data_IF_751914879547
#
_entry.id   IF_751914879547
#
_cell.length_a   1.000
_cell.length_b   1.000
_cell.length_c   1.000
_cell.angle_alpha   90.00
_cell.angle_beta   90.00
_cell.angle_gamma   90.00
#
_symmetry.space_group_name_H-M   'P 1'
#
loop_
_entity.id
_entity.type
_entity.pdbx_description
1 polymer ?
#
# COMPACT_ATOMS: atom_id res chain seq x y z
N UNK A 1 26.14 -7.02 22.32
CA UNK A 1 25.69 -6.27 21.49
C UNK A 1 24.82 -5.12 21.86
N UNK A 2 24.74 -3.60 21.98
CA UNK A 2 24.30 -2.83 22.75
C UNK A 2 22.75 -2.85 22.05
N UNK A 3 21.63 -3.26 22.44
CA UNK A 3 20.49 -2.96 22.00
C UNK A 3 20.28 -1.52 22.05
N UNK A 4 20.78 -0.69 21.61
CA UNK A 4 20.29 0.70 22.33
C UNK A 4 20.55 1.17 20.76
N UNK A 5 20.01 1.26 19.88
CA UNK A 5 20.00 1.70 18.57
C UNK A 5 18.77 1.51 17.79
N UNK A 6 17.84 0.79 18.97
CA UNK A 6 16.59 0.93 17.80
C UNK A 6 15.65 1.80 18.56
N UNK A 7 14.98 2.47 17.43
CA UNK A 7 14.26 3.98 18.22
C UNK A 7 12.54 3.22 19.86
N UNK A 8 13.28 3.79 20.49
CA UNK A 8 12.18 3.62 21.38
C UNK A 8 10.90 4.15 21.20
N UNK A 9 9.65 3.00 20.87
CA UNK A 9 8.52 3.55 20.41
C UNK A 9 7.50 4.10 21.29
N UNK A 10 6.90 5.28 21.44
CA UNK A 10 6.01 5.53 22.55
C UNK A 10 4.97 4.62 23.06
N UNK A 11 4.82 4.01 24.00
CA UNK A 11 4.30 3.11 24.92
C UNK A 11 2.84 3.05 24.41
N UNK A 12 2.14 4.31 24.03
CA UNK A 12 0.63 5.09 23.94
C UNK A 12 0.11 4.41 22.37
N UNK A 13 -1.20 4.28 22.34
CA UNK A 13 -2.05 4.18 21.20
C UNK A 13 -1.86 5.87 20.61
N UNK A 14 -0.55 6.23 20.28
CA UNK A 14 -0.42 7.21 19.81
C UNK A 14 -0.22 7.12 18.47
N UNK A 15 -0.99 7.65 16.97
CA UNK A 15 -0.88 7.25 15.87
C UNK A 15 0.68 7.77 15.55
N UNK A 16 1.28 6.63 15.04
CA UNK A 16 2.42 6.73 14.49
C UNK A 16 2.46 7.48 13.03
N UNK A 17 2.99 8.68 12.93
CA UNK A 17 3.31 9.49 11.71
C UNK A 17 4.29 8.92 10.99
N UNK A 18 4.43 8.85 9.74
CA UNK A 18 5.26 8.53 9.05
C UNK A 18 5.18 9.58 7.84
N UNK A 19 6.49 9.87 7.40
CA UNK A 19 6.78 10.43 5.91
C UNK A 19 7.57 9.34 4.86
N UNK A 20 7.88 9.86 3.77
CA UNK A 20 8.08 8.98 2.39
C UNK A 20 9.36 10.06 2.12
N UNK A 21 10.19 10.23 1.95
CA UNK A 21 11.16 10.87 0.56
C UNK A 21 11.65 9.90 -0.85
N UNK A 22 11.04 10.75 -1.44
CA UNK A 22 11.92 9.92 -2.57
C UNK A 22 12.42 10.70 -3.02
N UNK A 23 13.81 9.83 -3.52
CA UNK A 23 15.91 10.53 -3.87
C UNK A 23 15.46 9.25 -5.75
N UNK A 24 15.46 10.60 -6.59
CA UNK A 24 15.82 10.43 -7.54
C UNK A 24 15.30 11.83 -9.52
N UNK A 25 16.33 11.91 -9.44
CA UNK A 25 16.30 13.32 -10.81
C UNK A 25 14.82 12.66 -11.51
N UNK A 26 14.90 11.21 -11.95
CA UNK A 26 13.72 10.29 -13.03
C UNK A 26 12.44 10.43 -12.34
N UNK A 27 11.98 10.70 -11.14
CA UNK A 27 10.73 11.12 -10.94
C UNK A 27 10.22 12.10 -10.89
N UNK A 28 11.44 13.66 -10.80
CA UNK A 28 10.93 14.69 -10.93
C UNK A 28 11.06 15.21 -12.04
N UNK A 29 11.64 14.55 -13.43
CA UNK A 29 12.25 14.74 -15.29
C UNK A 29 10.61 13.96 -15.67
N UNK A 30 9.78 13.05 -14.46
CA UNK A 30 8.57 12.65 -14.92
C UNK A 30 8.90 11.03 -16.12
N UNK A 31 10.11 10.86 -15.98
CA UNK A 31 10.53 9.59 -16.85
C UNK A 31 10.14 8.69 -16.32
N UNK A 32 10.62 8.49 -14.88
CA UNK A 32 9.91 6.93 -14.49
C UNK A 32 8.30 7.21 -13.54
N UNK A 33 7.49 6.51 -13.60
CA UNK A 33 6.35 6.78 -12.41
C UNK A 33 6.47 6.27 -11.28
N UNK A 34 6.42 7.06 -10.09
CA UNK A 34 6.79 6.62 -9.06
C UNK A 34 5.59 5.59 -8.49
N UNK A 35 5.90 4.21 -8.63
CA UNK A 35 5.05 3.86 -7.57
C UNK A 35 5.16 2.84 -6.18
N UNK A 36 6.52 3.47 -5.78
CA UNK A 36 7.17 3.05 -4.31
C UNK A 36 5.69 3.96 -3.60
N UNK A 37 5.84 4.94 -3.60
CA UNK A 37 5.18 5.75 -2.68
C UNK A 37 3.32 5.39 -2.51
N UNK A 38 2.72 4.39 -3.77
CA UNK A 38 1.77 3.79 -3.73
C UNK A 38 1.86 2.32 -2.83
N UNK A 39 2.85 2.08 -3.38
CA UNK A 39 3.25 0.65 -2.84
C UNK A 39 3.45 0.56 -0.83
N UNK A 40 4.04 1.56 -0.54
CA UNK A 40 4.45 1.61 0.74
C UNK A 40 3.55 2.40 1.73
N UNK A 41 2.68 3.90 0.92
CA UNK A 41 1.30 4.19 1.63
C UNK A 41 0.17 3.35 1.82
N UNK A 42 0.12 2.54 0.72
CA UNK A 42 -1.19 1.57 0.81
C UNK A 42 -0.45 0.37 2.10
N UNK A 43 0.62 -0.31 1.86
CA UNK A 43 1.12 -1.26 2.90
C UNK A 43 1.07 -0.67 4.49
N UNK A 44 1.52 0.35 4.46
CA UNK A 44 1.81 1.27 5.67
C UNK A 44 -0.13 1.17 5.93
N UNK A 45 -0.81 1.75 5.20
CA UNK A 45 -2.27 1.95 5.73
C UNK A 45 -3.05 0.50 6.27
N UNK A 46 -2.43 -0.74 5.69
CA UNK A 46 -2.81 -1.92 6.24
C UNK A 46 -2.24 -2.56 7.72
N UNK A 47 -1.25 -1.83 8.05
CA UNK A 47 -0.45 -1.57 9.13
C UNK A 47 -1.13 -1.04 10.44
N UNK A 48 -2.43 -0.07 9.71
CA UNK A 48 -2.83 0.87 10.50
C UNK A 48 -1.99 2.23 10.92
N UNK A 49 -0.80 2.22 9.84
CA UNK A 49 0.16 3.72 10.00
C UNK A 49 -0.05 4.35 8.77
N UNK A 50 -0.28 6.05 9.37
CA UNK A 50 -0.73 7.30 8.72
C UNK A 50 0.63 7.35 7.80
N UNK A 51 0.92 7.63 6.59
CA UNK A 51 1.96 8.43 5.91
C UNK A 51 1.02 9.92 5.76
N UNK A 52 2.04 10.59 6.45
CA UNK A 52 1.55 12.37 6.76
C UNK A 52 1.82 13.08 5.34
N UNK A 53 3.31 12.34 4.88
CA UNK A 53 4.01 13.66 3.62
C UNK A 53 4.23 12.88 3.11
N UNK A 54 4.51 13.46 1.94
CA UNK A 54 5.45 13.09 1.21
C UNK A 54 6.37 14.18 0.02
N UNK A 55 7.49 13.40 0.30
CA UNK A 55 8.90 14.33 -0.66
C UNK A 55 9.46 13.78 -1.90
N UNK A 56 9.48 14.67 -2.75
CA UNK A 56 10.36 13.86 -3.94
C UNK A 56 11.51 14.61 -4.50
N UNK A 57 12.61 14.41 -4.10
CA UNK A 57 13.61 15.44 -4.13
C UNK A 57 14.84 14.85 -5.13
N UNK A 58 15.68 15.79 -5.70
CA UNK A 58 17.07 15.53 -6.50
C UNK A 58 18.11 14.70 -5.73
N UNK A 59 18.66 13.66 -6.81
CA UNK A 59 19.79 13.31 -6.00
C UNK A 59 21.30 14.59 -5.88
N UNK A 60 20.91 15.31 -4.59
CA UNK A 60 21.32 16.38 -4.24
C UNK A 60 22.50 16.19 -2.69
N UNK A 61 23.39 16.04 -2.34
CA UNK A 61 23.59 15.99 -1.17
C UNK A 61 23.16 16.21 0.18
N UNK A 62 23.12 18.08 -0.28
CA UNK A 62 22.64 18.92 0.96
C UNK A 62 20.79 19.27 0.68
N UNK A 63 20.46 18.62 -0.08
CA UNK A 63 19.01 18.81 -0.70
C UNK A 63 18.28 17.49 0.45
N UNK A 64 19.26 16.25 0.30
CA UNK A 64 18.87 14.78 0.68
C UNK A 64 18.90 14.84 2.80
N UNK A 65 20.07 16.02 2.55
CA UNK A 65 20.60 16.10 4.06
C UNK A 65 19.12 17.02 5.11
N UNK A 66 19.23 17.98 3.95
CA UNK A 66 18.17 18.70 4.38
C UNK A 66 17.00 17.86 4.97
N UNK A 67 16.34 17.92 3.54
CA UNK A 67 15.07 17.05 3.70
C UNK A 67 14.70 15.91 4.66
N UNK A 68 16.09 15.12 4.79
CA UNK A 68 15.97 13.90 6.25
C UNK A 68 15.82 14.77 7.49
N UNK A 69 17.05 15.58 7.48
CA UNK A 69 17.11 16.11 8.79
C UNK A 69 15.53 17.06 9.53
N UNK A 70 14.95 17.70 8.50
CA UNK A 70 13.65 18.24 8.76
C UNK A 70 12.69 16.70 9.05
N UNK A 71 12.04 15.69 8.25
CA UNK A 71 11.60 14.77 8.32
C UNK A 71 11.74 14.39 9.94
N UNK A 72 12.94 14.10 10.21
CA UNK A 72 13.70 13.00 11.35
C UNK A 72 12.89 13.55 12.43
N UNK A 73 13.15 15.07 12.87
CA UNK A 73 12.33 15.65 13.64
C UNK A 73 11.14 15.89 14.02
N UNK A 74 10.32 15.68 12.82
CA UNK A 74 8.78 16.04 12.97
C UNK A 74 7.98 14.57 12.87
N UNK A 75 8.58 13.64 12.39
CA UNK A 75 8.22 12.25 12.05
C UNK A 75 8.49 10.81 13.08
N UNK A 76 7.49 10.57 13.23
CA UNK A 76 8.13 9.34 14.18
C UNK A 76 8.99 8.28 13.10
N UNK A 77 8.80 7.98 11.97
CA UNK A 77 9.52 7.23 10.88
C UNK A 77 9.73 8.10 9.82
N UNK A 78 10.57 8.07 9.00
CA UNK A 78 11.22 8.60 7.77
C UNK A 78 11.47 7.31 6.93
N UNK A 79 10.53 7.18 5.80
CA UNK A 79 11.28 6.32 4.69
C UNK A 79 11.83 6.57 3.58
N UNK A 80 13.25 6.65 3.08
CA UNK A 80 13.56 6.47 1.52
C UNK A 80 12.97 5.87 1.21
N UNK A 81 13.00 5.89 -0.23
CA UNK A 81 13.50 5.27 -1.45
C UNK A 81 14.16 5.85 -2.64
N UNK A 82 15.44 5.19 -3.38
CA UNK A 82 15.85 5.92 -4.06
C UNK A 82 17.30 5.88 -3.66
N UNK A 83 18.38 6.15 -4.48
CA UNK A 83 19.87 6.79 -4.55
C UNK A 83 20.79 5.70 -3.79
N UNK A 84 20.74 4.04 -3.33
CA UNK A 84 21.16 3.42 -2.59
C UNK A 84 22.08 2.22 -3.35
N UNK A 85 22.07 2.39 -4.79
CA UNK A 85 23.13 1.54 -5.82
C UNK A 85 24.61 1.99 -5.86
N UNK A 86 25.09 1.60 -6.72
CA UNK A 86 26.57 1.86 -6.90
C UNK A 86 27.03 3.12 -7.77
N UNK A 87 26.32 3.95 -8.24
CA UNK A 87 26.26 4.81 -9.35
C UNK A 87 26.67 6.24 -8.53
N UNK A 88 27.33 7.04 -9.14
CA UNK A 88 28.10 8.58 -8.79
C UNK A 88 26.71 9.18 -8.05
N UNK A 89 25.43 9.15 -8.69
CA UNK A 89 24.10 9.93 -7.71
C UNK A 89 23.79 9.13 -6.85
N UNK A 90 23.89 7.52 -7.01
CA UNK A 90 23.40 7.11 -5.57
C UNK A 90 24.11 7.91 -4.31
N UNK A 91 23.66 8.80 -3.95
CA UNK A 91 24.20 9.69 -2.53
C UNK A 91 23.06 9.15 -1.26
N UNK A 92 21.99 8.77 -1.06
CA UNK A 92 20.93 8.71 -0.35
C UNK A 92 21.88 8.50 1.03
N UNK A 93 23.02 7.34 1.21
CA UNK A 93 23.61 7.25 2.74
C UNK A 93 24.25 8.57 3.20
N UNK A 94 25.04 9.19 2.14
CA UNK A 94 25.91 10.17 2.18
C UNK A 94 25.14 10.71 2.97
N UNK A 95 23.88 11.58 1.89
CA UNK A 95 22.97 12.59 2.33
C UNK A 95 22.48 12.00 4.18
N UNK A 96 21.88 11.17 4.25
CA UNK A 96 21.45 10.46 5.83
C UNK A 96 22.52 10.96 6.48
N UNK A 97 23.98 10.37 6.47
CA UNK A 97 24.85 10.38 7.25
C UNK A 97 25.36 12.11 7.79
N UNK A 98 25.25 13.00 6.58
CA UNK A 98 25.38 14.60 6.82
C UNK A 98 24.13 14.62 7.44
N UNK A 99 22.91 14.33 7.56
CA UNK A 99 21.44 14.66 8.23
C UNK A 99 22.18 14.72 9.58
N UNK A 100 23.00 13.72 9.76
CA UNK A 100 23.06 13.60 11.71
C UNK A 100 24.29 13.73 11.89
N UNK A 101 24.80 14.42 10.85
CA UNK A 101 26.51 15.27 11.71
C UNK A 101 27.60 13.80 11.51
N UNK A 102 26.96 12.28 10.92
CA UNK A 102 27.93 10.95 10.44
C UNK A 102 28.96 10.97 9.91
N UNK A 103 29.63 10.05 9.89
CA UNK A 103 30.32 9.39 8.35
C UNK A 103 30.07 8.75 7.83
N UNK A 104 30.12 8.17 6.37
CA UNK A 104 29.85 7.19 5.86
C UNK A 104 31.05 5.92 5.83
N UNK A 105 31.02 5.17 6.32
CA UNK A 105 32.16 4.11 6.61
C UNK A 105 31.90 2.49 6.12
N UNK A 106 33.24 1.79 5.64
CA UNK A 106 32.75 0.45 5.37
C UNK A 106 32.20 0.05 6.61
N UNK A 107 30.66 -1.21 6.37
CA UNK A 107 30.69 -2.09 7.37
C UNK A 107 31.08 -3.46 7.04
N UNK A 108 31.87 -4.14 7.98
CA UNK A 108 32.11 -5.25 7.99
C UNK A 108 31.50 -6.13 7.23
N UNK A 109 30.53 -6.52 7.50
CA UNK A 109 29.33 -7.47 7.07
C UNK A 109 28.94 -7.65 5.75
N UNK A 110 28.30 -6.45 5.36
CA UNK A 110 27.85 -6.19 3.67
C UNK A 110 29.51 -5.90 2.95
N UNK A 111 30.70 -5.21 2.96
CA UNK A 111 31.99 -5.44 2.41
C UNK A 111 32.10 -6.91 2.10
N UNK A 112 31.83 -8.02 3.27
CA UNK A 112 32.04 -9.42 2.93
C UNK A 112 31.28 -10.10 2.27
N UNK A 113 30.12 -9.71 2.54
CA UNK A 113 28.72 -10.19 1.70
C UNK A 113 28.98 -9.48 0.13
N UNK A 114 28.99 -8.50 0.16
CA UNK A 114 29.89 -7.78 -1.61
C UNK A 114 30.35 -8.58 -2.46
N UNK A 115 31.88 -8.79 -1.21
CA UNK A 115 32.95 -9.40 -1.95
C UNK A 115 32.58 -10.40 -2.43
N UNK A 116 31.85 -11.59 -1.57
CA UNK A 116 31.35 -12.76 -1.45
C UNK A 116 30.14 -12.55 -3.46
N UNK A 117 29.39 -12.14 -3.10
CA UNK A 117 28.68 -11.71 -4.16
C UNK A 117 29.26 -11.36 -5.54
N UNK A 118 29.91 -10.62 -5.79
CA UNK A 118 30.88 -9.84 -6.71
C UNK A 118 31.92 -10.16 -7.07
N UNK A 119 32.36 -11.66 -6.57
CA UNK A 119 33.67 -12.25 -6.47
C UNK A 119 34.86 -11.37 -7.03
N UNK A 120 34.57 -10.19 -5.93
CA UNK A 120 35.83 -9.39 -6.17
C UNK A 120 36.41 -8.42 -4.74
N UNK A 121 37.73 -8.57 -4.32
CA UNK A 121 38.09 -7.93 -2.98
C UNK A 121 38.63 -6.79 -3.38
N UNK A 122 38.36 -6.09 -4.49
CA UNK A 122 39.14 -4.62 -4.80
C UNK A 122 37.70 -3.31 -4.22
N UNK A 123 38.76 -2.98 -3.41
CA UNK A 123 37.46 -1.87 -2.69
C UNK A 123 37.10 -0.65 -3.82
N UNK A 124 38.18 -0.94 -4.20
CA UNK A 124 37.85 0.80 -5.74
C UNK A 124 36.54 0.29 -6.55
N UNK A 125 36.00 -0.97 -6.59
CA UNK A 125 35.05 -1.52 -7.35
C UNK A 125 33.74 -0.47 -7.25
N UNK A 126 32.76 -0.17 -7.77
CA UNK A 126 32.02 0.55 -7.50
C UNK A 126 30.46 -0.35 -6.64
N UNK A 127 31.35 -1.65 -6.46
CA UNK A 127 29.68 -2.85 -5.71
C UNK A 127 30.41 -2.25 -4.41
N UNK A 128 31.62 -2.12 -3.69
CA UNK A 128 32.05 -1.72 -2.67
C UNK A 128 31.11 -0.46 -2.09
N UNK A 129 30.85 0.45 -2.96
CA UNK A 129 29.77 1.50 -2.53
C UNK A 129 28.90 1.26 -1.69
N UNK A 130 28.10 0.10 -1.95
CA UNK A 130 27.16 -0.40 -1.33
C UNK A 130 26.78 -0.69 0.00
N UNK A 131 28.00 -0.88 0.54
CA UNK A 131 28.99 -1.35 1.29
C UNK A 131 28.97 -0.25 2.65
N UNK A 132 29.47 1.00 2.02
CA UNK A 132 29.84 2.21 2.93
C UNK A 132 27.98 2.38 3.41
N UNK A 133 28.01 2.58 4.57
CA UNK A 133 26.76 2.65 5.22
C UNK A 133 26.94 4.00 6.60
N UNK A 134 26.09 4.53 7.11
CA UNK A 134 26.36 5.27 8.12
C UNK A 134 26.91 4.96 9.09
N UNK A 135 27.84 5.88 9.78
CA UNK A 135 28.34 5.41 11.43
C UNK A 135 27.53 4.76 12.23
N UNK A 136 26.45 4.78 12.42
CA UNK A 136 24.91 4.59 13.13
C UNK A 136 24.48 3.40 12.49
N UNK A 137 24.62 2.57 11.40
CA UNK A 137 23.42 1.93 10.58
C UNK A 137 23.66 0.62 11.60
N UNK A 138 22.25 0.78 11.11
CA UNK A 138 21.23 -0.53 11.60
C UNK A 138 21.31 -1.71 10.52
N UNK A 139 21.47 -2.70 10.36
CA UNK A 139 20.99 -3.48 9.17
C UNK A 139 20.20 -4.69 9.44
N UNK A 140 18.83 -4.17 9.17
CA UNK A 140 17.66 -4.67 8.81
C UNK A 140 17.36 -5.64 8.34
N UNK A 141 17.26 -7.45 8.86
CA UNK A 141 17.37 -8.16 8.07
C UNK A 141 16.17 -8.76 7.94
N UNK A 142 15.04 -8.81 6.94
CA UNK A 142 13.73 -9.79 6.36
C UNK A 142 13.86 -10.56 6.68
N UNK A 143 12.86 -11.68 7.14
CA UNK A 143 12.90 -12.79 7.07
C UNK A 143 11.29 -13.50 6.74
N UNK A 144 11.14 -14.24 6.05
CA UNK A 144 10.02 -14.94 5.42
C UNK A 144 9.45 -15.83 6.86
N UNK A 145 8.42 -15.53 7.06
CA UNK A 145 7.48 -15.86 8.44
C UNK A 145 7.31 -17.45 8.20
N UNK A 146 7.25 -18.00 6.83
CA UNK A 146 6.62 -19.87 6.70
C UNK A 146 7.65 -20.36 6.34
N UNK A 147 9.03 -20.08 5.52
CA UNK A 147 10.30 -20.47 4.93
C UNK A 147 11.17 -20.22 6.46
N UNK A 148 11.71 -19.44 7.34
CA UNK A 148 12.06 -18.99 8.12
C UNK A 148 13.35 -18.40 7.09
N UNK A 149 13.62 -18.54 5.76
CA UNK A 149 14.51 -17.70 4.64
C UNK A 149 14.63 -16.26 5.55
N UNK A 150 15.83 -15.84 5.77
CA UNK A 150 16.01 -14.55 5.69
C UNK A 150 16.57 -13.92 4.32
N UNK A 151 16.26 -12.34 4.18
CA UNK A 151 16.64 -11.42 2.85
C UNK A 151 18.12 -11.76 2.75
N UNK A 152 18.60 -11.68 1.65
CA UNK A 152 19.75 -11.61 1.16
C UNK A 152 20.43 -10.14 1.49
N UNK A 153 20.00 -9.34 1.44
CA UNK A 153 20.15 -8.02 1.35
C UNK A 153 19.60 -7.50 2.71
N UNK A 154 20.38 -6.91 3.76
CA UNK A 154 19.35 -5.99 4.63
C UNK A 154 18.69 -4.49 4.22
N UNK A 155 18.24 -3.88 4.54
CA UNK A 155 17.61 -2.50 4.69
C UNK A 155 18.38 -2.05 5.39
N UNK A 156 18.88 -0.73 5.34
CA UNK A 156 19.22 0.08 6.70
C UNK A 156 19.07 0.69 6.80
N UNK A 157 18.71 1.18 8.21
CA UNK A 157 18.34 2.14 9.39
C UNK A 157 19.40 2.81 10.05
N UNK A 158 19.16 4.00 9.76
CA UNK A 158 19.60 5.24 11.11
C UNK A 158 18.77 6.17 11.51
N UNK A 159 18.89 5.94 13.10
CA UNK A 159 17.93 6.41 13.63
C UNK A 159 16.99 6.13 13.62
N UNK A 160 16.00 6.91 13.67
CA UNK A 160 14.04 7.02 12.90
C UNK A 160 13.98 6.65 11.02
N UNK A 161 15.34 6.57 10.47
CA UNK A 161 15.32 6.78 9.21
C UNK A 161 15.66 5.55 8.58
N UNK A 162 14.61 4.76 7.60
CA UNK A 162 15.11 3.66 6.86
C UNK A 162 15.31 4.01 5.54
N UNK A 163 16.02 2.70 4.56
CA UNK A 163 16.57 3.22 3.93
C UNK A 163 16.25 2.14 3.01
N UNK A 164 14.95 2.65 1.74
CA UNK A 164 15.32 1.19 0.83
C UNK A 164 15.06 2.11 -0.26
N UNK A 165 15.54 0.94 -1.42
CA UNK A 165 15.88 0.77 -2.71
C UNK A 165 14.82 1.41 -3.51
N UNK A 166 15.27 2.05 -4.37
CA UNK A 166 14.37 2.92 -5.56
C UNK A 166 13.75 1.85 -6.43
N UNK A 167 14.50 0.40 -7.22
CA UNK A 167 14.07 -0.24 -7.50
C UNK A 167 12.49 -0.84 -7.27
N UNK A 168 12.02 -0.58 -7.47
CA UNK A 168 10.24 -1.23 -6.91
C UNK A 168 9.96 -2.57 -6.51
N UNK A 169 10.74 -3.70 -7.27
CA UNK A 169 10.39 -4.95 -7.13
C UNK A 169 11.08 -5.11 -5.48
N UNK A 170 12.45 -4.16 -5.47
CA UNK A 170 13.36 -4.57 -4.47
C UNK A 170 13.16 -3.74 -3.25
N UNK A 171 12.23 -2.88 -3.67
CA UNK A 171 11.67 -1.91 -2.03
C UNK A 171 10.29 -3.10 -1.51
N UNK A 172 9.90 -3.70 -2.50
CA UNK A 172 8.63 -4.30 -2.43
C UNK A 172 8.21 -5.65 -1.90
N UNK A 173 9.77 -6.39 -2.22
CA UNK A 173 10.27 -7.28 -1.48
C UNK A 173 10.50 -7.35 -0.36
N UNK A 174 11.73 -6.30 -0.05
CA UNK A 174 12.35 -5.79 1.39
C UNK A 174 11.11 -5.56 2.70
N UNK A 175 10.21 -4.56 1.82
CA UNK A 175 8.97 -4.01 2.49
C UNK A 175 8.36 -5.37 3.00
N UNK A 176 8.09 -6.15 2.24
CA UNK A 176 7.21 -7.34 2.60
C UNK A 176 7.83 -8.12 3.49
N UNK A 177 9.05 -8.28 3.50
CA UNK A 177 9.24 -9.31 5.22
C UNK A 177 9.81 -8.48 5.99
N UNK A 178 9.78 -7.23 6.20
CA UNK A 178 10.43 -6.27 7.29
C UNK A 178 8.95 -5.54 7.82
N UNK A 179 8.05 -4.66 6.87
CA UNK A 179 7.35 -3.53 7.29
C UNK A 179 6.42 -4.26 8.61
N UNK A 180 5.75 -5.54 8.43
CA UNK A 180 5.51 -5.90 9.96
C UNK A 180 6.11 -5.86 11.03
N UNK A 181 7.56 -6.11 11.04
CA UNK A 181 8.31 -6.58 12.27
C UNK A 181 8.74 -5.05 12.62
N UNK A 182 9.07 -4.17 11.66
CA UNK A 182 9.45 -2.85 12.20
C UNK A 182 8.47 -1.63 12.43
N UNK A 183 6.92 -2.03 11.94
CA UNK A 183 6.35 -0.68 11.50
C UNK A 183 4.65 -1.26 12.14
N UNK A 184 4.51 -2.74 11.93
CA UNK A 184 2.98 -3.02 13.09
C UNK A 184 2.80 -2.85 14.51
N UNK A 185 1.90 -2.42 14.73
CA UNK A 185 1.09 -2.30 16.32
C UNK A 185 0.03 -3.76 16.59
N UNK A 186 0.40 -4.35 17.61
CA UNK A 186 -0.37 -5.37 17.81
C UNK A 186 -1.66 -4.60 18.13
N UNK A 187 -2.53 -4.58 17.83
CA UNK A 187 -3.99 -3.66 17.99
C UNK A 187 -4.28 -3.05 17.71
N UNK A 188 -3.85 -2.20 16.17
CA UNK A 188 -3.51 -0.92 15.84
C UNK A 188 -4.06 -1.43 14.53
N UNK A 189 -5.15 -0.89 13.94
CA UNK A 189 -5.56 -1.06 12.52
C UNK A 189 -6.51 -0.54 12.01
N UNK A 190 -6.79 0.09 10.58
CA UNK A 190 -7.54 1.08 10.41
C UNK A 190 -9.19 0.37 9.59
N UNK A 191 -10.33 0.68 10.48
CA UNK A 191 -11.82 0.15 10.26
C UNK A 191 -12.06 1.18 8.93
N UNK A 192 -12.19 0.67 7.71
CA UNK A 192 -13.12 1.08 7.14
C UNK A 192 -14.39 0.46 6.86
N UNK A 193 -15.15 1.60 6.04
CA UNK A 193 -16.71 1.40 5.52
C UNK A 193 -16.67 2.22 4.43
N UNK A 194 -17.07 1.82 2.77
CA UNK A 194 -17.45 2.58 1.98
C UNK A 194 -19.03 2.30 2.11
N UNK A 195 -18.97 3.12 1.48
CA UNK A 195 -20.84 3.65 0.28
C UNK A 195 -20.85 4.08 -0.69
N UNK A 196 -21.94 3.34 -1.52
CA UNK A 196 -21.72 4.03 -3.23
C UNK A 196 -23.06 4.36 -3.28
N UNK A 197 -23.31 5.73 -3.77
CA UNK A 197 -24.50 6.45 -3.88
C UNK A 197 -24.50 6.94 -5.29
N UNK A 198 -25.99 7.02 -5.90
CA UNK A 198 -26.83 6.77 -7.12
C UNK A 198 -26.88 8.42 -7.55
N UNK A 199 -26.57 9.39 -6.62
CA UNK A 199 -26.21 10.84 -6.29
C UNK A 199 -24.90 11.70 -6.48
N UNK A 200 -25.32 12.48 -7.53
CA UNK A 200 -23.44 13.72 -7.42
C UNK A 200 -23.23 13.76 -6.30
N UNK A 201 -21.89 14.38 -6.23
CA UNK A 201 -21.44 14.99 -4.93
C UNK A 201 -22.11 16.25 -4.05
N UNK A 202 -22.74 17.32 -5.18
CA UNK A 202 -23.19 18.56 -4.59
C UNK A 202 -24.51 18.19 -4.02
N UNK A 203 -24.73 17.13 -4.22
CA UNK A 203 -26.59 17.15 -3.69
C UNK A 203 -26.09 16.32 -2.77
N UNK A 204 -25.17 15.73 -2.24
CA UNK A 204 -25.08 15.00 -1.10
C UNK A 204 -23.73 15.44 0.02
N UNK A 205 -23.17 16.37 -0.25
CA UNK A 205 -22.12 17.41 0.47
C UNK A 205 -23.13 17.85 1.54
N UNK A 206 -23.87 18.48 1.68
CA UNK A 206 -24.64 18.93 3.07
C UNK A 206 -24.58 17.97 4.12
N UNK A 207 -25.16 16.18 3.86
CA UNK A 207 -24.71 15.64 4.59
C UNK A 207 -23.59 15.52 4.88
N UNK A 208 -22.82 15.19 4.24
CA UNK A 208 -21.26 14.83 4.09
C UNK A 208 -20.80 15.82 4.97
N UNK A 209 -21.05 17.27 4.90
CA UNK A 209 -20.52 17.96 5.78
C UNK A 209 -21.03 18.18 7.25
N UNK A 210 -22.17 17.63 7.68
CA UNK A 210 -22.85 17.49 8.58
C UNK A 210 -22.41 16.49 9.71
N UNK A 211 -22.46 15.41 8.83
CA UNK A 211 -21.62 13.69 9.57
C UNK A 211 -19.81 13.99 9.53
N UNK A 212 -19.37 14.92 8.88
CA UNK A 212 -17.87 15.19 9.42
C UNK A 212 -17.78 15.73 10.67
N UNK A 213 -18.76 17.42 10.61
CA UNK A 213 -18.46 17.80 11.85
C UNK A 213 -18.71 17.34 12.92
N UNK A 214 -19.65 16.03 12.60
CA UNK A 214 -20.26 15.49 14.42
C UNK A 214 -19.50 14.24 14.29
N UNK A 215 -18.27 13.84 13.72
CA UNK A 215 -17.54 12.95 13.77
C UNK A 215 -15.96 13.04 13.33
N UNK A 216 -15.41 13.78 14.21
CA UNK A 216 -14.23 14.35 13.86
C UNK A 216 -12.98 12.69 14.08
N UNK A 217 -13.20 11.91 14.72
CA UNK A 217 -12.45 11.20 15.10
C UNK A 217 -12.43 9.86 13.71
N UNK A 218 -13.18 10.42 12.65
CA UNK A 218 -13.50 9.62 11.10
C UNK A 218 -12.98 10.08 10.22
N UNK A 219 -12.44 9.60 9.29
CA UNK A 219 -11.62 10.24 8.04
C UNK A 219 -12.75 10.01 7.42
N UNK A 220 -12.91 11.17 6.22
CA UNK A 220 -13.88 10.91 5.04
C UNK A 220 -13.13 11.07 4.15
N UNK A 221 -14.06 10.33 2.90
CA UNK A 221 -13.26 10.79 1.82
C UNK A 221 -14.48 10.60 0.40
N UNK A 222 -14.76 11.50 -0.48
CA UNK A 222 -15.81 11.42 -1.30
C UNK A 222 -14.68 11.36 -2.72
N UNK A 223 -15.16 10.78 -3.64
CA UNK A 223 -14.92 10.12 -5.02
C UNK A 223 -15.77 10.01 -6.16
N UNK A 224 -16.19 11.04 -6.56
CA UNK A 224 -17.30 11.58 -7.59
C UNK A 224 -16.92 10.33 -8.75
N UNK A 225 -17.74 9.37 -9.41
CA UNK A 225 -16.95 9.11 -11.07
C UNK A 225 -18.11 9.87 -12.06
N UNK A 226 -17.23 10.22 -13.09
CA UNK A 226 -18.00 10.84 -13.61
C UNK A 226 -19.11 9.69 -15.18
N UNK A 227 -18.31 8.94 -15.18
CA UNK A 227 -18.98 7.99 -16.15
C UNK A 227 -18.76 6.33 -15.88
N UNK A 228 -19.34 6.03 -14.55
CA UNK A 228 -19.43 5.01 -14.11
C UNK A 228 -21.00 4.55 -14.06
N UNK A 229 -21.36 3.21 -14.59
CA UNK A 229 -22.62 2.94 -15.40
C UNK A 229 -23.43 2.27 -14.02
N UNK A 230 -22.87 2.08 -12.77
CA UNK A 230 -23.61 1.51 -11.36
C UNK A 230 -23.71 3.03 -10.36
N UNK A 231 -23.11 3.56 -10.16
CA UNK A 231 -22.91 4.40 -8.87
C UNK A 231 -22.08 6.04 -9.30
N UNK A 232 -22.61 7.49 -8.90
CA UNK A 232 -21.87 8.38 -9.09
C UNK A 232 -20.73 8.42 -8.20
N UNK A 233 -21.72 8.15 -6.94
CA UNK A 233 -20.43 8.82 -5.70
C UNK A 233 -20.05 7.79 -4.88
N UNK A 234 -19.10 7.83 -5.01
CA UNK A 234 -18.11 6.27 -3.55
C UNK A 234 -17.67 6.99 -2.25
N UNK A 235 -18.09 7.10 -1.01
CA UNK A 235 -18.24 7.32 0.22
C UNK A 235 -17.05 6.52 1.04
N UNK A 236 -15.93 7.05 1.28
CA UNK A 236 -15.13 5.99 2.46
C UNK A 236 -15.13 6.92 3.30
N UNK A 237 -14.98 5.97 4.79
CA UNK A 237 -14.89 6.14 6.43
C UNK A 237 -14.20 5.52 6.70
N UNK A 238 -13.07 6.14 7.50
CA UNK A 238 -11.97 5.36 8.08
C UNK A 238 -11.67 5.87 9.44
N UNK A 239 -11.71 4.87 10.53
CA UNK A 239 -10.89 5.44 11.97
C UNK A 239 -9.88 4.00 12.51
N UNK A 240 -9.11 4.18 13.38
CA UNK A 240 -8.59 3.27 14.13
C UNK A 240 -9.71 2.82 15.07
N UNK A 241 -11.14 3.28 15.59
CA UNK A 241 -11.64 2.63 16.26
C UNK A 241 -13.10 2.66 15.33
N UNK A 242 -13.16 0.92 14.91
CA UNK A 242 -14.42 0.72 14.82
C UNK A 242 -15.82 1.11 14.68
N UNK A 243 -15.81 1.75 16.16
CA UNK A 243 -17.44 1.92 16.81
C UNK A 243 -17.78 3.74 16.39
N UNK A 244 -16.46 4.42 16.20
CA UNK A 244 -16.90 5.63 14.92
C UNK A 244 -17.26 5.52 13.71
N UNK A 245 -16.72 4.79 13.39
CA UNK A 245 -17.04 4.50 12.09
C UNK A 245 -18.28 3.76 11.59
N UNK A 246 -19.14 2.86 12.58
CA UNK A 246 -20.08 2.15 12.71
C UNK A 246 -21.39 3.19 12.65
N UNK A 247 -21.08 3.87 13.74
CA UNK A 247 -21.92 5.22 14.04
C UNK A 247 -21.54 6.08 13.57
N UNK A 248 -20.65 6.69 12.77
CA UNK A 248 -20.17 7.59 11.39
C UNK A 248 -21.64 6.92 9.93
N UNK A 249 -21.13 5.56 9.93
CA UNK A 249 -22.13 5.13 8.60
C UNK A 249 -23.49 4.86 9.23
N UNK A 250 -24.14 4.89 10.61
CA UNK A 250 -25.51 4.67 10.54
C UNK A 250 -25.92 6.36 10.44
N UNK A 251 -25.54 7.09 10.86
CA UNK A 251 -25.70 8.80 11.37
C UNK A 251 -25.75 9.15 9.59
N UNK A 252 -24.73 8.77 8.70
CA UNK A 252 -24.88 9.12 7.29
C UNK A 252 -25.88 8.39 6.63
N UNK A 253 -26.03 6.87 7.02
CA UNK A 253 -27.53 6.31 6.43
C UNK A 253 -28.53 6.87 6.64
N UNK A 254 -29.31 7.52 8.08
CA UNK A 254 -30.18 7.90 8.49
C UNK A 254 -30.27 9.22 7.42
N UNK A 255 -29.70 10.41 7.22
CA UNK A 255 -29.61 11.41 7.11
C UNK A 255 -29.76 11.50 4.94
N UNK A 256 -29.08 10.24 4.78
CA UNK A 256 -29.41 9.71 2.85
C UNK A 256 -31.08 9.67 2.61
N UNK A 257 -31.12 10.62 1.57
CA UNK A 257 -32.72 10.38 1.02
C UNK A 257 -32.77 8.11 0.57
N UNK A 258 -33.82 7.83 0.78
CA UNK A 258 -34.27 6.33 -0.38
C UNK A 258 -33.46 6.53 -1.40
N UNK A 259 -33.57 5.04 -1.91
CA UNK A 259 -33.03 5.23 -3.24
C UNK A 259 -31.49 5.77 -3.62
N UNK A 260 -30.75 6.58 -2.82
CA UNK A 260 -29.58 7.00 -2.52
C UNK A 260 -28.33 6.04 -2.61
N UNK A 261 -28.23 5.50 -1.79
CA UNK A 261 -27.60 3.96 -1.54
C UNK A 261 -27.67 3.31 -2.05
N UNK A 262 -26.82 2.49 -2.76
CA UNK A 262 -26.37 1.22 -3.29
C UNK A 262 -25.65 0.14 -3.04
N UNK A 263 -26.34 -1.05 -3.10
CA UNK A 263 -25.09 -2.35 -2.87
C UNK A 263 -24.47 -2.30 -3.60
N UNK A 264 -23.43 -2.29 -4.04
CA UNK A 264 -22.76 -2.62 -5.22
C UNK A 264 -21.36 -3.16 -4.85
N UNK A 265 -21.02 -4.22 -5.59
CA UNK A 265 -20.13 -5.28 -5.29
C UNK A 265 -19.35 -4.76 -6.14
N UNK A 266 -17.83 -4.25 -5.60
CA UNK A 266 -16.46 -3.37 -6.16
C UNK A 266 -15.59 -4.75 -6.86
N UNK A 267 -15.70 -6.41 -6.16
CA UNK A 267 -14.64 -7.35 -6.41
C UNK A 267 -15.68 -7.98 -6.74
N UNK A 268 -15.96 -8.72 -8.15
CA UNK A 268 -16.75 -9.34 -9.17
C UNK A 268 -16.00 -10.62 -9.37
N UNK A 269 -14.98 -10.61 -9.01
CA UNK A 269 -13.74 -11.69 -9.22
C UNK A 269 -13.89 -12.70 -8.31
N UNK A 270 -13.76 -12.36 -6.98
CA UNK A 270 -13.08 -13.15 -5.68
C UNK A 270 -14.13 -14.14 -5.53
N UNK A 271 -15.49 -13.61 -5.78
CA UNK A 271 -16.51 -14.08 -5.02
C UNK A 271 -17.47 -14.27 -4.84
N UNK A 272 -18.48 -13.99 -6.70
CA UNK A 272 -19.64 -13.91 -6.71
C UNK A 272 -21.08 -14.39 -6.26
N UNK A 273 -20.66 -15.64 -6.47
CA UNK A 273 -21.24 -17.04 -5.93
C UNK A 273 -22.40 -16.96 -4.68
N UNK A 274 -21.66 -17.00 -3.84
CA UNK A 274 -22.49 -16.22 -2.63
C UNK A 274 -23.58 -15.76 -2.76
N UNK A 275 -23.09 -14.13 -3.26
CA UNK A 275 -24.20 -13.33 -3.82
C UNK A 275 -25.20 -13.85 -4.63
N UNK A 276 -25.21 -14.28 -6.02
CA UNK A 276 -26.03 -14.50 -6.89
C UNK A 276 -27.09 -15.88 -6.12
N UNK A 277 -26.34 -17.18 -5.23
CA UNK A 277 -27.11 -17.72 -4.29
C UNK A 277 -28.09 -17.06 -3.41
N UNK A 278 -27.70 -16.03 -3.26
CA UNK A 278 -28.46 -14.97 -1.88
C UNK A 278 -30.39 -14.28 -2.74
N UNK A 279 -29.83 -14.16 -4.19
CA UNK A 279 -30.66 -13.35 -4.93
C UNK A 279 -31.25 -14.40 -5.53
N UNK A 280 -31.23 -15.65 -5.89
CA UNK A 280 -31.97 -16.55 -6.45
C UNK A 280 -32.31 -17.20 -5.29
N UNK A 281 -32.29 -17.30 -4.22
CA UNK A 281 -32.97 -17.31 -3.21
C UNK A 281 -34.01 -16.63 -2.07
N UNK A 282 -33.82 -15.56 -2.84
CA UNK A 282 -34.81 -14.25 -2.63
C UNK A 282 -35.79 -14.25 -3.64
N UNK A 283 -36.70 -13.43 -3.09
CA UNK A 283 -38.17 -12.64 -3.65
C UNK A 283 -37.50 -11.90 -5.01
N UNK A 284 -36.00 -11.34 -5.20
CA UNK A 284 -35.46 -10.01 -5.89
C UNK A 284 -36.49 -10.33 -7.37
N UNK A 285 -36.66 -8.98 -8.26
CA UNK A 285 -36.94 -8.90 -9.37
C UNK A 285 -35.96 -9.15 -10.50
N UNK A 286 -34.83 -9.46 -10.21
CA UNK A 286 -33.64 -10.33 -10.90
C UNK A 286 -33.40 -11.57 -11.18
N UNK A 287 -34.22 -12.22 -10.21
CA UNK A 287 -34.52 -13.48 -10.17
C UNK A 287 -34.57 -14.41 -11.23
N UNK A 288 -35.68 -13.64 -12.08
CA UNK A 288 -35.68 -14.85 -13.67
C UNK A 288 -34.46 -14.32 -14.22
N UNK A 289 -34.43 -13.15 -14.49
CA UNK A 289 -33.44 -12.46 -15.48
C UNK A 289 -31.68 -13.84 -15.21
N UNK A 290 -31.45 -14.14 -14.08
CA UNK A 290 -30.16 -14.53 -13.12
C UNK A 290 -30.55 -15.61 -13.38
N UNK A 291 -31.61 -16.21 -13.62
CA UNK A 291 -31.40 -18.00 -13.47
C UNK A 291 -31.42 -17.87 -15.36
N UNK A 292 -32.29 -16.78 -15.93
CA UNK A 292 -31.41 -17.56 -17.43
C UNK A 292 -31.02 -17.26 -17.65
N UNK A 293 -29.64 -16.10 -17.52
CA UNK A 293 -27.96 -15.64 -17.62
C UNK A 293 -27.38 -16.92 -17.24
N UNK A 294 -27.86 -18.25 -15.93
CA UNK A 294 -27.46 -19.21 -15.50
C UNK A 294 -27.20 -20.16 -16.50
N UNK A 295 -28.57 -20.66 -16.97
CA UNK A 295 -28.77 -21.68 -17.61
C UNK A 295 -28.12 -21.34 -18.98
N UNK A 296 -28.07 -20.67 -19.42
CA UNK A 296 -27.80 -20.08 -21.04
C UNK A 296 -26.37 -20.38 -20.51
N UNK A 297 -25.33 -19.70 -19.83
CA UNK A 297 -23.98 -20.44 -19.49
C UNK A 297 -24.13 -21.74 -19.00
N UNK A 298 -24.71 -22.36 -18.59
CA UNK A 298 -24.49 -24.00 -18.58
C UNK A 298 -24.52 -24.80 -19.66
N UNK A 299 -25.56 -24.32 -20.80
CA UNK A 299 -25.64 -25.29 -21.74
C UNK A 299 -24.82 -24.71 -22.76
N UNK A 300 -23.95 -23.49 -22.66
CA UNK A 300 -22.39 -23.27 -23.19
C UNK A 300 -21.34 -24.01 -22.80
N UNK A 301 -21.32 -24.20 -21.30
CA UNK A 301 -20.52 -25.57 -20.88
C UNK A 301 -20.80 -26.54 -21.74
N UNK A 302 -21.90 -26.94 -21.65
CA UNK A 302 -22.28 -28.25 -22.27
C UNK A 302 -22.20 -28.65 -23.30
N UNK A 303 -22.25 -27.92 -24.50
CA UNK A 303 -21.88 -27.67 -26.02
C UNK A 303 -21.07 -27.52 -25.88
N UNK A 304 -20.13 -26.83 -25.05
CA UNK A 304 -18.68 -26.53 -25.84
C UNK A 304 -17.54 -26.87 -24.72
N UNK A 305 -16.90 -27.73 -25.42
CA UNK A 305 -15.47 -27.92 -24.74
C UNK A 305 -14.44 -27.12 -24.03
N UNK A 306 -14.01 -27.11 -22.97
CA UNK A 306 -13.06 -26.09 -22.55
C UNK A 306 -11.91 -25.42 -23.29
N UNK A 307 -11.50 -26.37 -24.17
CA UNK A 307 -10.28 -25.75 -25.19
C UNK A 307 -10.32 -24.99 -26.13
N UNK A 308 -11.63 -24.56 -26.65
CA UNK A 308 -12.21 -23.92 -27.86
C UNK A 308 -12.53 -22.78 -27.44
N UNK A 309 -13.18 -22.51 -26.45
CA UNK A 309 -13.82 -21.08 -26.67
C UNK A 309 -13.18 -19.79 -25.84
N UNK A 310 -12.70 -19.10 -26.87
CA UNK A 310 -12.27 -17.68 -26.98
C UNK A 310 -13.12 -16.86 -27.02
N UNK A 311 -13.90 -16.40 -26.09
CA UNK A 311 -15.03 -15.38 -25.71
C UNK A 311 -14.64 -14.25 -25.60
N UNK A 312 -14.56 -13.49 -27.20
CA UNK A 312 -14.46 -11.97 -27.22
C UNK A 312 -15.84 -11.32 -27.15
N UNK A 313 -16.45 -11.07 -26.01
CA UNK A 313 -17.26 -10.32 -25.73
C UNK A 313 -17.16 -8.78 -25.08
N UNK A 314 -17.18 -7.20 -25.96
CA UNK A 314 -16.82 -6.37 -25.21
C UNK A 314 -17.39 -6.07 -24.24
N UNK A 315 -18.18 -6.70 -23.74
CA UNK A 315 -19.44 -6.36 -22.21
C UNK A 315 -19.82 -7.39 -21.51
N UNK A 316 -19.42 -8.86 -21.74
CA UNK A 316 -19.97 -9.79 -20.99
C UNK A 316 -18.63 -10.16 -20.19
N UNK A 317 -16.65 -9.94 -20.82
CA UNK A 317 -15.69 -10.70 -20.39
C UNK A 317 -15.14 -10.77 -18.86
N UNK A 318 -16.53 -9.58 -17.82
CA UNK A 318 -15.46 -9.97 -16.78
C UNK A 318 -16.64 -11.25 -15.82
N UNK A 319 -17.76 -11.61 -16.21
CA UNK A 319 -18.75 -12.72 -15.75
C UNK A 319 -18.41 -14.09 -15.69
N UNK A 320 -17.99 -14.07 -16.73
CA UNK A 320 -17.73 -15.52 -17.13
C UNK A 320 -16.54 -17.05 -17.05
N UNK A 321 -15.07 -16.22 -16.94
CA UNK A 321 -13.98 -16.82 -16.25
C UNK A 321 -14.20 -17.51 -14.50
N UNK A 322 -15.42 -16.94 -14.28
CA UNK A 322 -15.25 -17.36 -13.47
C UNK A 322 -15.92 -18.94 -12.55
N UNK A 323 -17.50 -19.17 -13.17
CA UNK A 323 -18.39 -20.07 -13.41
C UNK A 323 -17.48 -21.20 -14.30
N UNK A 324 -16.21 -20.95 -14.54
CA UNK A 324 -15.10 -22.12 -15.15
C UNK A 324 -14.71 -23.24 -14.09
N UNK A 325 -14.64 -22.41 -13.13
CA UNK A 325 -13.50 -22.53 -12.41
C UNK A 325 -14.57 -23.14 -10.56
N UNK A 326 -15.40 -22.81 -10.60
CA UNK A 326 -16.28 -23.53 -9.65
C UNK A 326 -17.07 -25.10 -9.61
N UNK A 327 -17.13 -24.52 -11.52
CA UNK A 327 -17.65 -25.71 -11.99
C UNK A 327 -16.88 -27.01 -12.32
N UNK A 328 -15.31 -26.47 -12.38
CA UNK A 328 -14.60 -28.16 -12.59
C UNK A 328 -13.99 -28.27 -11.20
N UNK A 329 -14.67 -27.99 -9.66
CA UNK A 329 -14.29 -28.55 -8.68
C UNK A 329 -15.48 -29.35 -8.47
N UNK A 330 -16.44 -29.76 -8.99
CA UNK A 330 -17.88 -30.77 -8.54
C UNK A 330 -17.49 -31.94 -9.18
#
# INVERSE_FOLDING_TARGET
>A
MDDSNHVELPDDFSILIFSIVVIGDEILRGQTQDTNTYFLSKKLHHLGVKVQRVSIIPDDLATISQEVLEFSKRYTFVLTSGGVGPTHDDITYEGVAAAFGEKVVPHSDLIEKLKFYFKTDDMTSPAMKMGHVPESAVLEYGEDRVSGVKARWPVISVKNVTIFPGVPHLLEKSFSLLGEKLFARPGVGFHGRTIYLTTDEVSMTPILNETVSKFPEVSFGSYPKLFHSYYKTKITMESLNSKFVEEAEHYFKEKTKDGWIIDYISDTVSSPWPHIQKLLASSSSLKPALTEALDIINQCFDKYTPYSTRFNWPKVAECIPHLSKDTMQR
#
